data_IF_504744982653
#
_entry.id   IF_504744982653
#
_cell.length_a   1.000
_cell.length_b   1.000
_cell.length_c   1.000
_cell.angle_alpha   90.00
_cell.angle_beta   90.00
_cell.angle_gamma   90.00
#
_symmetry.space_group_name_H-M   'P 1'
#
loop_
_entity.id
_entity.type
_entity.pdbx_description
1 polymer ?
#
# COMPACT_ATOMS: atom_id res chain seq x y z
N UNK A 1 29.79 2.36 5.89
CA UNK A 1 28.37 1.89 6.00
C UNK A 1 27.52 1.42 4.59
N UNK A 2 26.95 0.14 4.43
CA UNK A 2 26.76 0.02 2.81
C UNK A 2 25.61 0.92 3.46
N UNK A 3 24.72 1.17 2.12
CA UNK A 3 23.53 1.24 1.52
C UNK A 3 22.49 0.65 2.28
N UNK A 4 21.44 1.36 3.01
CA UNK A 4 20.19 0.43 3.52
C UNK A 4 20.42 -0.39 4.82
N UNK A 5 22.41 -0.29 5.22
CA UNK A 5 22.59 -1.20 6.31
C UNK A 5 21.57 -0.63 7.31
N UNK A 6 21.54 0.58 8.36
CA UNK A 6 20.87 0.75 9.31
C UNK A 6 19.52 0.73 9.09
N UNK A 7 18.88 1.34 8.32
CA UNK A 7 17.56 0.58 8.18
C UNK A 7 16.75 -0.51 7.99
N UNK A 8 17.69 -1.54 7.31
CA UNK A 8 17.46 -2.83 7.47
C UNK A 8 17.71 -3.72 8.87
N UNK A 9 18.56 -2.98 9.55
CA UNK A 9 19.16 -3.38 11.10
C UNK A 9 18.22 -3.07 12.19
N UNK A 10 17.45 -1.36 11.95
CA UNK A 10 16.53 -1.10 12.96
C UNK A 10 15.01 -1.93 12.97
N UNK A 11 15.03 -2.05 11.50
CA UNK A 11 13.79 -3.39 10.76
C UNK A 11 14.14 -4.53 11.88
N UNK A 12 14.87 -5.40 12.01
CA UNK A 12 15.31 -6.56 12.15
C UNK A 12 15.39 -6.68 14.04
N UNK A 13 16.09 -5.52 14.74
CA UNK A 13 15.93 -4.85 15.73
C UNK A 13 14.33 -5.06 16.57
N UNK A 14 13.60 -4.13 15.62
CA UNK A 14 12.35 -3.53 15.83
C UNK A 14 11.21 -4.39 16.26
N UNK A 15 12.11 -5.53 15.50
CA UNK A 15 10.63 -6.65 14.90
C UNK A 15 11.38 -8.23 15.67
N UNK A 16 12.52 -7.87 16.55
CA UNK A 16 13.23 -9.88 16.54
C UNK A 16 13.37 -10.19 15.77
N UNK A 17 13.92 -10.55 14.34
CA UNK A 17 14.09 -10.70 13.56
C UNK A 17 15.32 -11.20 13.28
N UNK A 18 16.25 -12.24 13.53
CA UNK A 18 17.31 -13.05 12.88
C UNK A 18 17.56 -12.52 11.55
N UNK A 19 17.13 -12.27 10.33
CA UNK A 19 16.93 -12.07 8.81
C UNK A 19 16.14 -11.79 8.43
N UNK A 20 16.59 -10.89 7.40
CA UNK A 20 16.03 -10.22 6.26
C UNK A 20 16.45 -10.46 4.63
N UNK A 21 15.43 -11.25 4.51
CA UNK A 21 15.46 -12.34 2.80
C UNK A 21 14.63 -11.77 1.99
N UNK A 22 14.01 -10.81 1.16
CA UNK A 22 13.39 -10.38 0.40
C UNK A 22 12.88 -11.78 -0.61
N UNK A 23 11.62 -12.44 -0.67
CA UNK A 23 11.31 -12.96 -1.79
C UNK A 23 9.67 -12.69 -2.66
N UNK A 24 9.16 -11.73 -1.76
CA UNK A 24 8.21 -11.11 -2.11
C UNK A 24 7.61 -9.27 -2.00
N UNK A 25 7.41 -8.93 -3.31
CA UNK A 25 7.05 -7.60 -2.93
C UNK A 25 5.63 -7.02 -3.01
N UNK A 26 5.02 -6.18 -1.85
CA UNK A 26 3.34 -6.23 -1.94
C UNK A 26 3.33 -5.06 -1.83
N UNK A 27 2.68 -5.02 -3.47
CA UNK A 27 2.16 -2.99 -3.59
C UNK A 27 0.78 -2.91 -2.99
N UNK A 28 0.49 -1.72 -2.73
CA UNK A 28 -0.41 -0.75 -2.40
C UNK A 28 -1.18 -0.82 -4.11
N UNK A 29 -2.14 0.06 -4.58
CA UNK A 29 -2.85 0.16 -5.56
C UNK A 29 -2.86 1.44 -5.86
N UNK A 30 -3.21 1.97 -4.88
CA UNK A 30 -3.99 3.36 -4.87
C UNK A 30 -2.90 4.62 -4.80
N UNK A 31 -2.44 5.46 -5.69
CA UNK A 31 -0.78 6.24 -5.51
C UNK A 31 0.26 5.40 -5.45
N UNK A 32 0.55 3.94 -5.39
CA UNK A 32 1.35 3.50 -5.77
C UNK A 32 1.21 2.49 -7.31
N UNK A 33 0.79 1.33 -6.98
CA UNK A 33 0.50 1.35 -9.00
C UNK A 33 0.09 2.35 -10.12
N UNK A 34 -1.16 3.21 -9.52
CA UNK A 34 -1.56 4.28 -9.96
C UNK A 34 -1.95 5.40 -9.65
N UNK A 35 -1.91 6.58 -10.56
CA UNK A 35 -1.45 7.67 -10.08
C UNK A 35 -3.12 8.60 -10.04
N UNK A 36 -3.90 7.09 -9.09
CA UNK A 36 -5.87 7.65 -8.68
C UNK A 36 -5.53 8.79 -7.64
N UNK A 37 -5.32 8.60 -6.93
CA UNK A 37 -4.93 9.52 -5.58
C UNK A 37 -6.14 10.75 -5.92
N UNK A 38 -5.55 11.55 -7.23
CA UNK A 38 -5.34 12.86 -7.43
C UNK A 38 -7.64 13.21 -7.68
N UNK A 39 -7.62 11.67 -8.74
CA UNK A 39 -9.27 11.22 -8.43
C UNK A 39 -9.84 10.94 -7.21
N UNK A 40 -9.41 10.26 -6.48
CA UNK A 40 -9.97 9.65 -4.96
C UNK A 40 -10.13 10.97 -4.22
N UNK A 41 -9.01 12.03 -4.47
CA UNK A 41 -9.31 13.35 -3.09
C UNK A 41 -10.53 14.13 -3.79
N UNK A 42 -10.90 14.05 -5.61
CA UNK A 42 -11.47 14.98 -5.91
C UNK A 42 -13.10 14.28 -5.65
N UNK A 43 -12.90 12.86 -5.90
CA UNK A 43 -14.27 12.39 -5.34
C UNK A 43 -14.88 11.97 -4.14
N UNK A 44 -13.89 12.00 -2.89
CA UNK A 44 -14.30 12.54 -1.94
C UNK A 44 -14.40 13.48 -1.39
N UNK A 45 -14.03 14.79 -1.97
CA UNK A 45 -14.50 16.59 -1.72
C UNK A 45 -15.87 16.34 -2.07
N UNK A 46 -16.10 15.95 -3.30
CA UNK A 46 -17.55 15.89 -4.05
C UNK A 46 -18.87 15.72 -2.92
N UNK A 47 -18.27 14.39 -3.53
CA UNK A 47 -19.32 13.82 -2.82
C UNK A 47 -19.54 13.89 -0.90
N UNK A 48 -18.73 13.93 -0.34
CA UNK A 48 -18.69 14.33 1.09
C UNK A 48 -19.80 15.81 1.21
N UNK A 49 -18.98 16.61 0.03
CA UNK A 49 -19.97 17.83 0.15
C UNK A 49 -21.35 17.85 0.14
N UNK A 50 -22.00 17.06 -1.16
CA UNK A 50 -23.41 16.60 -1.27
C UNK A 50 -24.07 16.37 -0.18
N UNK A 51 -23.69 15.46 0.79
CA UNK A 51 -23.90 14.93 1.92
C UNK A 51 -23.65 16.27 3.22
N UNK A 52 -23.04 17.19 2.65
CA UNK A 52 -23.55 18.00 3.93
C UNK A 52 -21.93 18.09 4.92
N UNK A 53 -21.40 17.23 4.63
CA UNK A 53 -20.18 17.07 4.85
C UNK A 53 -18.65 17.47 4.23
N UNK A 54 -17.72 18.17 5.29
CA UNK A 54 -16.63 19.07 4.82
C UNK A 54 -15.40 17.91 5.06
N UNK A 55 -14.93 17.63 3.87
CA UNK A 55 -13.64 16.75 3.84
C UNK A 55 -12.79 17.66 2.47
N UNK A 56 -11.49 18.20 2.86
CA UNK A 56 -10.73 18.07 2.34
C UNK A 56 -9.95 17.38 1.43
N UNK A 57 -8.94 17.55 0.36
CA UNK A 57 -8.45 16.76 -0.93
C UNK A 57 -7.36 16.26 0.21
N UNK A 58 -6.73 17.03 0.96
CA UNK A 58 -5.70 16.87 1.69
C UNK A 58 -5.98 15.39 3.02
N UNK A 59 -7.14 15.72 3.59
CA UNK A 59 -8.15 14.61 4.93
C UNK A 59 -8.26 13.34 3.45
N UNK A 60 -8.66 13.30 2.28
CA UNK A 60 -8.18 12.22 1.61
C UNK A 60 -7.12 11.54 1.49
N UNK A 61 -5.94 12.02 1.35
CA UNK A 61 -4.80 10.89 1.28
C UNK A 61 -4.82 10.83 3.06
N UNK A 62 -4.76 11.23 3.41
CA UNK A 62 -4.76 10.63 5.13
C UNK A 62 -5.65 9.60 5.30
N UNK A 63 -6.76 9.95 4.76
CA UNK A 63 -7.55 8.48 5.52
C UNK A 63 -7.56 6.98 4.23
N UNK A 64 -6.85 7.40 3.38
CA UNK A 64 -6.30 6.64 2.07
C UNK A 64 -6.43 5.20 2.82
N UNK A 65 -6.49 3.99 2.17
CA UNK A 65 -6.07 2.50 2.69
C UNK A 65 -7.55 1.65 3.75
N UNK A 66 -8.08 3.12 4.27
CA UNK A 66 -9.65 2.40 5.22
C UNK A 66 -10.07 2.45 3.81
N UNK A 67 -11.40 1.27 4.25
CA UNK A 67 -12.69 0.83 3.64
C UNK A 67 -13.81 2.14 3.43
N UNK A 68 -14.35 2.49 2.18
CA UNK A 68 -14.73 3.95 2.07
C UNK A 68 -16.15 4.40 2.85
N UNK A 69 -16.33 2.91 2.76
CA UNK A 69 -17.90 2.80 3.91
C UNK A 69 -17.76 3.44 5.52
N UNK A 70 -16.57 2.88 6.14
CA UNK A 70 -15.63 3.47 7.10
C UNK A 70 -15.18 4.61 7.31
N UNK A 71 -14.64 5.26 6.22
CA UNK A 71 -14.32 6.66 5.64
C UNK A 71 -15.41 7.49 6.20
N UNK A 72 -16.84 7.02 5.33
CA UNK A 72 -17.78 7.88 5.40
C UNK A 72 -18.55 7.90 7.26
N UNK A 73 -18.48 6.81 7.55
CA UNK A 73 -19.04 6.14 8.79
C UNK A 73 -18.34 7.41 9.88
N UNK A 74 -17.00 7.35 9.32
CA UNK A 74 -15.85 8.30 10.56
C UNK A 74 -16.35 9.19 10.54
N UNK A 75 -16.56 10.33 9.18
CA UNK A 75 -16.36 11.55 8.82
C UNK A 75 -17.87 11.84 9.49
N UNK A 76 -19.12 11.08 9.23
CA UNK A 76 -20.37 11.32 9.46
C UNK A 76 -20.62 11.39 11.38
N UNK A 77 -19.98 10.75 11.48
CA UNK A 77 -19.95 10.92 13.35
C UNK A 77 -18.99 11.48 13.69
N UNK A 78 -18.09 12.11 13.29
CA UNK A 78 -17.28 13.42 13.23
C UNK A 78 -17.58 14.62 13.14
N UNK A 79 -18.54 15.24 12.49
CA UNK A 79 -18.95 15.77 12.34
C UNK A 79 -20.14 16.59 12.24
N UNK A 80 -20.97 15.27 12.07
CA UNK A 80 -22.91 15.41 12.66
C UNK A 80 -22.79 14.85 14.03
N UNK A 81 -22.13 14.36 14.78
CA UNK A 81 -22.34 13.52 16.11
C UNK A 81 -22.95 12.06 15.84
N UNK A 82 -24.05 11.35 14.61
CA UNK A 82 -24.75 10.57 14.60
C UNK A 82 -23.82 9.28 14.22
N UNK A 83 -24.38 8.32 14.32
CA UNK A 83 -23.85 6.80 13.73
C UNK A 83 -24.99 6.75 12.64
N UNK A 84 -24.41 6.39 11.42
CA UNK A 84 -24.97 5.78 10.22
C UNK A 84 -24.80 4.09 10.13
N UNK A 85 -26.06 3.70 9.25
CA UNK A 85 -25.94 2.48 9.18
C UNK A 85 -24.83 1.75 8.28
N UNK A 86 -24.60 0.52 7.82
CA UNK A 86 -23.87 0.32 6.82
C UNK A 86 -24.35 0.21 5.74
N UNK A 87 -25.64 0.16 5.44
CA UNK A 87 -26.46 0.54 4.17
C UNK A 87 -26.46 1.44 3.83
N UNK A 88 -27.03 2.14 4.53
CA UNK A 88 -26.39 4.35 4.27
C UNK A 88 -25.29 4.27 4.67
N UNK A 89 -24.00 3.98 4.62
CA UNK A 89 -22.71 4.20 4.33
C UNK A 89 -22.50 3.83 2.62
N UNK A 90 -23.15 2.19 2.53
CA UNK A 90 -22.85 1.56 1.24
C UNK A 90 -23.73 2.91 0.28
N UNK A 91 -24.80 3.29 0.46
CA UNK A 91 -25.70 4.58 -0.87
C UNK A 91 -24.69 5.54 -0.84
N UNK A 92 -23.87 6.03 0.46
CA UNK A 92 -22.71 7.12 0.19
C UNK A 92 -21.61 7.04 -0.57
N UNK A 93 -21.59 5.79 -0.43
CA UNK A 93 -20.36 5.61 -1.08
C UNK A 93 -20.08 5.14 -2.65
N UNK A 94 -21.36 4.67 -2.98
CA UNK A 94 -22.05 4.60 -4.30
C UNK A 94 -21.97 6.31 -5.09
N UNK A 95 -22.28 7.17 -4.57
CA UNK A 95 -22.26 7.95 -4.87
C UNK A 95 -20.30 8.61 -4.87
N UNK A 96 -19.96 8.46 -4.16
CA UNK A 96 -18.13 8.82 -4.34
C UNK A 96 -17.74 7.82 -5.31
N UNK A 97 -18.05 6.67 -5.70
CA UNK A 97 -17.54 5.78 -6.92
C UNK A 97 -17.91 5.87 -7.86
N UNK A 98 -19.16 6.63 -8.55
CA UNK A 98 -20.21 7.69 -9.50
C UNK A 98 -19.04 8.40 -10.27
N UNK A 99 -18.56 9.29 -8.92
CA UNK A 99 -17.91 10.51 -9.15
C UNK A 99 -16.22 9.73 -9.25
N UNK A 100 -15.56 9.06 -8.85
CA UNK A 100 -14.72 8.83 -9.28
C UNK A 100 -14.46 8.44 -10.68
N UNK A 101 -15.73 7.37 -11.05
CA UNK A 101 -15.43 7.13 -12.57
C UNK A 101 -15.75 7.57 -13.56
N UNK A 102 -16.06 9.05 -13.49
CA UNK A 102 -16.54 10.00 -14.11
C UNK A 102 -15.32 10.87 -14.80
N UNK A 103 -14.24 10.66 -13.48
CA UNK A 103 -12.90 11.53 -13.93
C UNK A 103 -11.78 11.01 -14.70
N UNK A 104 -12.62 9.62 -15.51
CA UNK A 104 -11.39 8.65 -15.98
C UNK A 104 -10.76 7.94 -15.68
N UNK A 105 -10.01 7.22 -16.69
CA UNK A 105 -8.90 6.16 -16.28
C UNK A 105 -7.53 6.92 -15.66
N UNK A 106 -7.06 6.45 -14.01
CA UNK A 106 -5.81 6.77 -13.34
C UNK A 106 -5.07 6.51 -14.51
N UNK A 107 -3.91 6.79 -14.73
CA UNK A 107 -2.57 6.18 -15.56
C UNK A 107 -1.55 5.66 -14.50
N UNK A 108 -0.64 4.37 -15.19
CA UNK A 108 -0.17 4.11 -13.91
C UNK A 108 0.96 5.27 -13.44
N UNK A 109 1.39 4.23 -12.30
CA UNK A 109 2.62 5.48 -11.51
C UNK A 109 3.98 5.31 -12.58
N UNK A 110 4.45 6.67 -12.42
CA UNK A 110 5.70 6.39 -13.61
C UNK A 110 7.11 6.12 -12.61
N UNK A 111 7.19 4.87 -13.47
CA UNK A 111 8.31 3.62 -12.93
C UNK A 111 8.22 2.79 -12.31
N UNK A 112 6.96 2.36 -11.80
CA UNK A 112 6.61 1.07 -11.43
C UNK A 112 6.25 -0.27 -11.99
N UNK A 113 6.39 0.07 -13.53
CA UNK A 113 6.26 -1.75 -14.60
C UNK A 113 7.62 -1.73 -14.00
N UNK A 114 8.55 -0.79 -14.57
CA UNK A 114 10.34 -1.19 -14.82
C UNK A 114 10.52 -1.43 -13.59
N UNK A 115 10.45 -0.71 -11.95
CA UNK A 115 10.53 -1.64 -10.62
C UNK A 115 9.92 -3.45 -10.81
N UNK A 116 8.26 -3.65 -10.66
CA UNK A 116 7.99 -4.64 -11.51
C UNK A 116 8.74 -5.67 -11.47
N UNK A 117 9.18 -5.05 -13.23
CA UNK A 117 10.38 -6.45 -14.39
C UNK A 117 11.56 -6.58 -13.08
N UNK A 118 12.00 -5.52 -12.88
CA UNK A 118 13.32 -5.91 -11.94
C UNK A 118 13.02 -6.66 -10.79
N UNK A 119 11.95 -6.71 -10.14
CA UNK A 119 11.42 -7.63 -8.47
C UNK A 119 11.52 -9.23 -9.38
N UNK A 120 10.75 -9.21 -10.70
CA UNK A 120 10.25 -10.28 -11.27
C UNK A 120 11.52 -10.95 -11.67
N UNK A 121 12.56 -9.92 -12.04
CA UNK A 121 13.97 -10.64 -12.66
C UNK A 121 14.68 -10.91 -11.52
N UNK A 122 14.85 -10.89 -10.53
CA UNK A 122 15.41 -11.13 -9.02
C UNK A 122 14.30 -12.38 -8.95
N UNK A 123 13.73 -12.99 -9.38
CA UNK A 123 13.04 -13.82 -8.76
C UNK A 123 11.74 -13.57 -7.87
N UNK A 124 11.43 -12.91 -7.26
CA UNK A 124 10.77 -12.26 -6.41
C UNK A 124 8.64 -12.19 -6.69
N UNK A 125 8.10 -12.46 -5.64
CA UNK A 125 7.08 -12.70 -6.25
C UNK A 125 6.38 -11.29 -5.77
N UNK A 126 5.40 -10.84 -6.89
CA UNK A 126 4.65 -9.47 -6.93
C UNK A 126 3.09 -9.68 -6.26
N UNK A 127 2.63 -9.05 -5.36
CA UNK A 127 1.42 -9.30 -4.44
C UNK A 127 0.55 -7.70 -4.63
N UNK A 128 -0.24 -7.69 -4.95
CA UNK A 128 -1.30 -6.57 -5.43
C UNK A 128 -1.85 -6.55 -3.70
N UNK A 129 -2.36 -5.18 -2.79
CA UNK A 129 -3.00 -5.45 -1.50
C UNK A 129 -3.72 -4.48 -1.58
N UNK A 130 -5.24 -4.15 -2.16
CA UNK A 130 -6.15 -3.09 -2.08
C UNK A 130 -7.22 -3.15 -1.65
N UNK A 131 -7.66 -2.24 -0.79
CA UNK A 131 -9.28 -1.59 -0.04
C UNK A 131 -10.44 -2.12 -1.19
N UNK A 132 -9.84 -2.38 -2.28
CA UNK A 132 -10.84 -2.36 -3.18
C UNK A 132 -11.97 -3.58 -3.60
N UNK A 133 -12.87 -3.41 -3.73
CA UNK A 133 -13.82 -5.04 -3.78
C UNK A 133 -14.56 -4.94 -5.15
N UNK A 134 -13.90 -4.42 -6.06
CA UNK A 134 -14.35 -4.47 -7.64
C UNK A 134 -13.47 -5.67 -8.65
N UNK A 135 -14.02 -6.68 -8.42
CA UNK A 135 -13.80 -7.97 -9.54
C UNK A 135 -13.21 -7.44 -10.94
N UNK A 136 -13.56 -6.56 -11.28
CA UNK A 136 -13.43 -6.16 -12.62
C UNK A 136 -12.21 -5.47 -12.25
N UNK A 137 -11.69 -5.33 -11.48
CA UNK A 137 -10.52 -4.32 -11.32
C UNK A 137 -9.22 -5.44 -11.26
N UNK A 138 -9.46 -6.38 -10.67
CA UNK A 138 -8.41 -7.20 -10.72
C UNK A 138 -7.89 -7.88 -12.11
N UNK A 139 -9.08 -8.11 -12.95
CA UNK A 139 -8.81 -8.14 -14.23
C UNK A 139 -8.40 -7.76 -15.13
N UNK A 140 -8.81 -6.00 -14.93
CA UNK A 140 -7.93 -4.95 -15.43
C UNK A 140 -6.63 -5.16 -14.86
N UNK A 141 -5.77 -5.04 -13.76
CA UNK A 141 -4.70 -4.88 -13.84
C UNK A 141 -3.90 -5.97 -13.67
N UNK A 142 -4.29 -7.28 -14.13
CA UNK A 142 -3.54 -8.08 -14.85
C UNK A 142 -3.13 -8.28 -16.53
N UNK A 143 -4.63 -7.05 -17.04
CA UNK A 143 -4.52 -6.93 -18.27
C UNK A 143 -3.70 -6.34 -18.68
N UNK A 144 -3.67 -4.72 -17.75
CA UNK A 144 -2.51 -3.88 -17.67
C UNK A 144 -0.81 -4.15 -17.44
N UNK A 145 -0.30 -5.61 -16.60
CA UNK A 145 0.76 -5.76 -16.32
C UNK A 145 0.98 -7.27 -16.22
N UNK A 146 0.79 -7.50 -18.07
CA UNK A 146 0.77 -8.64 -18.14
C UNK A 146 1.97 -9.65 -17.92
N UNK A 147 1.96 -10.79 -17.12
CA UNK A 147 3.02 -11.71 -16.59
C UNK A 147 3.83 -11.19 -15.66
N UNK A 148 3.32 -9.89 -14.94
CA UNK A 148 4.06 -9.04 -14.19
C UNK A 148 2.70 -9.49 -12.45
N UNK A 149 1.67 -9.36 -12.90
CA UNK A 149 0.47 -9.44 -11.88
C UNK A 149 -0.16 -10.86 -12.20
N UNK A 150 -0.72 -11.64 -10.77
CA UNK A 150 -1.14 -12.69 -10.98
C UNK A 150 -2.47 -12.49 -10.25
N UNK A 151 -3.54 -13.11 -10.61
CA UNK A 151 -5.23 -13.23 -9.96
C UNK A 151 -4.93 -13.26 -8.62
N UNK A 152 -4.67 -14.60 -8.37
CA UNK A 152 -3.88 -15.48 -7.08
C UNK A 152 -3.19 -14.68 -6.20
N UNK A 153 -2.49 -13.69 -6.42
CA UNK A 153 -1.53 -12.75 -5.82
C UNK A 153 -2.22 -11.62 -5.43
N UNK A 154 -3.37 -11.57 -5.50
CA UNK A 154 -4.03 -10.41 -5.51
C UNK A 154 -5.08 -10.35 -3.76
N UNK A 155 -4.85 -9.17 -3.20
CA UNK A 155 -5.43 -9.42 -1.75
C UNK A 155 -6.53 -7.85 -2.23
N UNK A 156 -7.80 -8.39 -1.71
CA UNK A 156 -9.02 -6.95 -1.74
C UNK A 156 -9.58 -7.13 -0.91
N UNK A 157 -10.69 -6.05 -0.50
CA UNK A 157 -11.91 -6.28 0.67
C UNK A 157 -12.81 -7.28 0.84
N UNK A 158 -12.70 -8.22 -0.09
CA UNK A 158 -13.47 -9.10 0.26
C UNK A 158 -12.50 -10.45 0.72
N UNK A 159 -11.18 -10.66 0.86
CA UNK A 159 -9.84 -11.76 1.00
C UNK A 159 -10.13 -11.57 3.04
N UNK A 160 -10.74 -9.89 3.34
CA UNK A 160 -10.22 -9.91 4.67
C UNK A 160 -11.54 -9.37 5.59
N UNK A 161 -11.53 -9.90 6.69
CA UNK A 161 -12.46 -9.24 7.75
C UNK A 161 -12.15 -7.60 7.85
N UNK A 162 -11.04 -7.26 8.27
CA UNK A 162 -10.69 -6.08 8.76
C UNK A 162 -9.80 -5.03 7.43
N UNK A 163 -10.10 -4.56 7.12
CA UNK A 163 -9.19 -3.41 5.79
C UNK A 163 -8.10 -2.50 6.89
N UNK A 164 -7.19 -2.11 6.22
CA UNK A 164 -6.31 -0.63 6.82
C UNK A 164 -6.88 -0.11 7.69
N UNK A 165 -6.16 0.55 8.79
CA UNK A 165 -4.91 -0.30 8.72
C UNK A 165 -4.94 -1.06 9.95
N UNK A 166 -5.64 -1.89 10.25
CA UNK A 166 -5.46 -3.49 10.09
C UNK A 166 -4.38 -3.97 9.92
N UNK A 167 -3.84 -5.32 10.13
CA UNK A 167 -2.76 -5.65 9.46
C UNK A 167 -2.89 -6.80 7.91
N UNK A 168 -4.58 -7.32 8.66
CA UNK A 168 -5.48 -8.44 7.70
C UNK A 168 -4.95 -8.52 6.42
N UNK A 169 -4.59 -7.02 5.36
CA UNK A 169 -4.25 -7.48 4.43
C UNK A 169 -2.95 -8.01 3.88
N UNK A 170 -2.12 -7.32 4.78
CA UNK A 170 -0.81 -7.74 4.28
C UNK A 170 -0.80 -9.01 5.14
N UNK A 171 -1.24 -9.50 5.85
CA UNK A 171 -1.15 -11.19 6.56
C UNK A 171 -1.46 -11.85 5.45
N UNK A 172 -2.24 -11.77 4.63
CA UNK A 172 -3.26 -12.08 3.61
C UNK A 172 -2.19 -12.31 2.71
N UNK A 173 -1.95 -11.19 2.29
CA UNK A 173 -0.79 -10.86 1.32
C UNK A 173 0.38 -11.71 1.41
N UNK A 174 1.25 -11.97 2.39
CA UNK A 174 1.98 -13.03 3.03
C UNK A 174 1.90 -14.75 2.93
N UNK A 175 0.39 -14.76 3.39
CA UNK A 175 -0.29 -16.03 3.09
C UNK A 175 -0.28 -16.73 1.67
N UNK A 176 -1.21 -15.59 0.60
CA UNK A 176 -1.19 -15.69 -0.55
C UNK A 176 0.62 -15.96 -1.39
N UNK A 177 1.22 -15.40 -0.87
CA UNK A 177 2.74 -15.49 -0.92
C UNK A 177 3.56 -16.54 -0.70
N UNK A 178 3.11 -17.38 0.57
CA UNK A 178 3.83 -18.20 0.65
C UNK A 178 5.18 -18.12 1.87
N UNK A 179 5.18 -16.90 2.19
CA UNK A 179 6.26 -15.96 2.74
C UNK A 179 5.96 -15.70 4.03
N UNK A 180 6.91 -15.12 5.06
CA UNK A 180 7.28 -14.56 6.16
C UNK A 180 7.56 -13.32 6.19
N UNK A 181 6.97 -12.69 7.43
CA UNK A 181 7.18 -11.09 7.28
C UNK A 181 8.44 -10.51 6.97
N UNK A 182 9.50 -11.14 7.59
CA UNK A 182 11.02 -11.00 7.18
C UNK A 182 11.71 -11.54 5.66
N UNK A 183 11.07 -12.19 4.78
CA UNK A 183 10.49 -12.63 3.27
C UNK A 183 10.28 -11.63 2.80
N UNK A 184 9.48 -10.26 2.78
CA UNK A 184 8.68 -9.51 1.82
C UNK A 184 9.13 -8.22 2.33
N UNK A 185 8.45 -7.34 1.42
CA UNK A 185 8.79 -5.74 1.46
C UNK A 185 7.43 -5.39 0.76
N UNK A 186 6.95 -4.39 1.82
CA UNK A 186 5.66 -3.63 1.04
C UNK A 186 5.80 -2.55 0.68
N UNK A 187 5.08 -1.60 -0.35
CA UNK A 187 5.68 -0.63 -0.62
C UNK A 187 3.88 0.20 -0.97
N UNK A 188 3.84 1.50 -0.15
CA UNK A 188 2.52 1.85 0.32
C UNK A 188 2.90 3.51 0.49
N UNK A 189 1.77 4.23 0.17
CA UNK A 189 1.58 5.69 0.09
C UNK A 189 1.13 6.58 0.86
N UNK A 190 0.23 5.73 1.69
CA UNK A 190 -0.86 6.44 2.68
C UNK A 190 -0.11 5.77 3.68
N UNK A 191 -0.69 6.62 4.92
CA UNK A 191 -0.51 6.58 6.76
C UNK A 191 -1.27 4.98 6.88
N UNK A 192 -2.39 5.04 6.90
CA UNK A 192 -2.93 3.68 6.97
C UNK A 192 -2.55 2.55 6.76
N UNK A 193 -2.14 2.69 5.68
CA UNK A 193 -1.27 1.39 5.00
C UNK A 193 0.29 1.17 5.69
N UNK A 194 1.11 1.98 5.63
CA UNK A 194 2.10 1.91 5.90
C UNK A 194 1.49 1.46 7.89
N UNK A 195 0.65 2.21 8.37
CA UNK A 195 0.83 1.49 9.66
C UNK A 195 -0.17 -0.51 9.57
N UNK A 196 -0.67 -0.61 8.96
CA UNK A 196 -0.86 -2.37 8.32
C UNK A 196 0.09 -3.07 8.10
N UNK A 197 1.37 -2.16 7.01
CA UNK A 197 2.31 -3.10 6.88
C UNK A 197 3.30 -2.96 8.24
N UNK A 198 3.30 -2.38 8.65
CA UNK A 198 4.17 -2.04 9.92
C UNK A 198 3.77 -2.97 11.07
N UNK A 199 2.25 -3.25 11.34
CA UNK A 199 1.85 -4.16 12.23
C UNK A 199 1.70 -5.80 11.91
N UNK A 200 1.96 -5.66 10.31
CA UNK A 200 1.97 -7.05 10.27
C UNK A 200 3.36 -7.30 10.04
N UNK A 201 4.38 -6.48 10.38
CA UNK A 201 5.66 -6.74 10.94
C UNK A 201 6.65 -6.76 9.42
N UNK A 202 6.41 -6.23 8.83
CA UNK A 202 6.45 -6.25 6.98
C UNK A 202 7.75 -5.11 6.84
N UNK A 203 9.10 -4.81 6.08
CA UNK A 203 10.00 -3.99 5.99
C UNK A 203 8.70 -2.98 4.86
N UNK A 204 8.71 -1.72 4.97
CA UNK A 204 7.83 -0.71 4.58
C UNK A 204 8.66 0.29 4.06
N UNK A 205 8.29 0.44 2.90
CA UNK A 205 8.74 1.65 1.70
C UNK A 205 7.90 2.49 1.50
N UNK A 206 7.68 3.78 2.06
CA UNK A 206 6.94 4.78 2.26
C UNK A 206 7.02 5.18 0.33
N UNK A 207 6.43 5.60 -0.29
CA UNK A 207 6.69 5.93 -1.65
C UNK A 207 5.33 7.59 -1.85
N UNK A 208 6.06 8.51 -0.82
CA UNK A 208 4.83 9.87 -0.92
C UNK A 208 4.54 10.32 -2.51
N UNK A 209 4.18 10.09 -2.78
CA UNK A 209 3.74 10.49 -3.91
C UNK A 209 2.46 11.77 -3.76
N UNK A 210 2.18 11.58 -2.70
CA UNK A 210 0.79 12.98 -2.77
C UNK A 210 1.39 14.30 -1.46
N UNK A 211 0.70 15.23 -1.24
CA UNK A 211 0.88 16.25 -0.83
C UNK A 211 1.64 16.30 0.70
N UNK A 212 1.39 14.91 1.78
CA UNK A 212 1.64 14.97 2.86
C UNK A 212 2.79 14.98 3.13
N UNK A 213 3.24 15.36 4.42
CA UNK A 213 4.59 15.51 4.87
C UNK A 213 5.06 14.23 5.16
N UNK A 214 6.64 14.44 4.32
CA UNK A 214 7.06 12.90 4.75
C UNK A 214 7.03 12.33 6.15
N UNK A 215 7.06 13.26 7.57
CA UNK A 215 6.72 12.49 8.85
C UNK A 215 6.02 11.62 8.92
N UNK A 216 4.71 12.27 8.14
CA UNK A 216 3.67 11.47 9.08
C UNK A 216 3.10 9.99 8.40
N UNK A 217 4.45 9.42 7.15
CA UNK A 217 4.66 8.39 7.14
C UNK A 217 5.84 7.40 7.68
N UNK A 218 6.78 8.18 8.16
CA UNK A 218 8.02 7.81 8.90
C UNK A 218 6.90 8.21 10.69
N UNK A 219 6.54 8.51 11.11
CA UNK A 219 5.63 8.89 12.38
C UNK A 219 5.23 7.06 12.69
N UNK A 220 4.74 6.57 11.38
CA UNK A 220 3.37 5.41 11.03
C UNK A 220 4.53 4.10 11.22
N UNK A 221 5.69 4.22 10.90
CA UNK A 221 7.31 3.19 11.31
C UNK A 221 7.42 3.06 9.64
N UNK A 222 7.08 4.00 8.35
CA UNK A 222 7.94 2.89 7.56
C UNK A 222 9.95 3.16 7.50
N UNK A 223 10.25 2.14 6.89
CA UNK A 223 11.29 2.05 7.07
C UNK A 223 12.44 3.16 5.99
N UNK A 224 11.75 3.21 5.10
CA UNK A 224 12.00 3.75 3.81
C UNK A 224 11.07 4.56 3.46
N UNK A 225 11.92 5.80 2.98
CA UNK A 225 10.68 6.98 2.39
C UNK A 225 11.78 8.15 0.95
N UNK A 226 10.43 7.29 -0.17
CA UNK A 226 10.93 7.74 -1.32
C UNK A 226 9.63 9.07 -1.53
N UNK A 227 9.99 10.14 -2.61
CA UNK A 227 9.19 10.93 -3.52
C UNK A 227 8.55 10.44 -4.50
N UNK A 228 9.06 9.61 -5.20
CA UNK A 228 8.49 9.02 -6.20
C UNK A 228 9.05 8.10 -6.51
N UNK A 229 8.10 6.89 -7.48
CA UNK A 229 8.70 5.57 -7.34
C UNK A 229 9.36 5.23 -8.64
N UNK A 230 10.11 6.31 -9.06
CA UNK A 230 11.60 6.36 -9.97
C UNK A 230 12.14 6.59 -8.89
N UNK A 231 12.11 7.08 -7.94
CA UNK A 231 13.31 7.11 -7.11
C UNK A 231 13.56 6.27 -6.33
N UNK A 232 13.03 4.87 -5.76
CA UNK A 232 12.92 3.95 -5.31
C UNK A 232 12.82 2.75 -6.62
N UNK A 233 12.68 2.38 -7.37
CA UNK A 233 12.85 1.74 -8.57
C UNK A 233 14.27 2.19 -8.76
N UNK A 234 15.09 3.09 -8.83
CA UNK A 234 16.58 3.12 -9.19
C UNK A 234 17.30 2.77 -7.78
N UNK A 235 16.60 2.56 -6.62
CA UNK A 235 17.35 2.17 -5.47
C UNK A 235 17.31 0.62 -5.07
N UNK A 236 16.00 -0.05 -6.52
CA UNK A 236 15.86 -1.32 -5.54
C UNK A 236 17.00 -2.29 -5.28
N UNK A 237 17.71 -2.58 -6.91
CA UNK A 237 18.85 -3.37 -6.78
C UNK A 237 19.70 -2.89 -5.64
N UNK A 238 20.25 -1.88 -5.00
CA UNK A 238 20.93 -1.79 -4.11
C UNK A 238 20.61 -2.59 -2.69
N UNK A 239 19.04 -2.32 -2.18
CA UNK A 239 18.12 -2.45 -1.73
C UNK A 239 18.49 -4.15 -1.47
N UNK A 240 17.94 -4.68 -2.40
CA UNK A 240 18.40 -6.01 -2.68
C UNK A 240 19.70 -7.02 -2.43
N UNK A 241 20.78 -5.52 -2.83
CA UNK A 241 22.16 -6.18 -2.64
C UNK A 241 22.26 -6.12 -0.99
N UNK A 242 21.68 -5.06 -0.14
CA UNK A 242 22.37 -5.19 0.88
C UNK A 242 21.64 -5.65 2.26
N UNK A 243 20.17 -5.99 1.45
CA UNK A 243 19.98 -7.21 2.36
C UNK A 243 20.29 -8.77 2.10
N UNK A 244 20.59 -8.92 1.52
CA UNK A 244 21.71 -10.11 0.65
C UNK A 244 23.08 -9.94 1.47
N UNK A 245 23.43 -8.85 1.72
CA UNK A 245 24.78 -8.92 2.20
C UNK A 245 25.11 -8.95 3.39
N UNK A 246 24.29 -8.07 4.26
CA UNK A 246 23.81 -8.49 5.81
C UNK A 246 23.56 -9.85 6.16
N UNK A 247 22.64 -9.95 5.13
CA UNK A 247 22.56 -12.23 5.75
C UNK A 247 23.41 -12.84 5.55
N UNK A 248 24.38 -12.74 4.99
CA UNK A 248 25.74 -13.79 4.67
C UNK A 248 26.22 -13.06 5.63
N UNK A 249 26.68 -11.77 6.20
CA UNK A 249 27.69 -11.83 7.10
C UNK A 249 27.01 -11.61 8.37
N UNK A 250 26.00 -11.84 8.63
CA UNK A 250 25.71 -13.25 10.06
C UNK A 250 25.40 -14.31 9.96
N UNK A 251 25.74 -14.84 8.54
CA UNK A 251 25.33 -16.62 8.61
C UNK A 251 26.22 -16.99 7.75
N UNK A 252 27.85 -16.48 8.36
CA UNK A 252 28.70 -17.09 7.63
C UNK A 252 28.83 -18.39 6.96
N UNK A 253 28.33 -19.38 7.46
CA UNK A 253 28.33 -20.53 6.63
C UNK A 253 27.43 -21.15 5.33
N UNK A 254 26.60 -20.92 5.05
CA UNK A 254 26.02 -20.58 4.45
C UNK A 254 26.17 -20.00 2.60
N UNK A 255 27.38 -20.60 2.28
CA UNK A 255 27.60 -20.78 1.04
C UNK A 255 27.79 -22.36 0.57
#
# INVERSE_FOLDING_TARGET
MKPFEEPIRQYLRRHDFGKFLPKAVLFDMDGVIYNSMPHHAIAWQESMARFGIHMTQHEAYLYEGMRGVETIRLQVRKQKGIDISMEEAHRLYEVKSAIFASLGKAEKMEGVEDLMRQIKDCGLKICVVTGSGQRTLLDHLEQQFPGLLHHELMVTSFDVTQGKPKPDPYLMGLEKCGVQPWEAIVVENAPLGVRAAVAARIFTVAVNTGPLDDRILLDEGADLIYRRMTDFRDQWSTLLGSAMDLYKEDNPTTT
#
